data_IF_007344403987
#
_entry.id   IF_007344403987
#
_cell.length_a   1.000
_cell.length_b   1.000
_cell.length_c   1.000
_cell.angle_alpha   90.00
_cell.angle_beta   90.00
_cell.angle_gamma   90.00
#
_symmetry.space_group_name_H-M   'P 1'
#
loop_
_entity.id
_entity.type
_entity.pdbx_description
1 polymer ?
#
# COMPACT_ATOMS: atom_id res chain seq x y z
N UNK A 1 35.62 -35.51 -24.46
CA UNK A 1 36.87 -34.85 -25.05
C UNK A 1 36.23 -33.42 -25.87
N UNK A 2 37.03 -32.66 -25.89
CA UNK A 2 36.07 -30.94 -26.38
C UNK A 2 34.87 -30.56 -25.70
N UNK A 3 35.59 -29.28 -24.95
CA UNK A 3 35.61 -28.04 -24.98
C UNK A 3 35.95 -27.33 -25.66
N UNK A 4 36.30 -25.90 -26.38
CA UNK A 4 35.94 -24.78 -25.58
C UNK A 4 34.83 -23.65 -26.73
N UNK A 5 34.77 -22.91 -25.74
CA UNK A 5 35.33 -21.19 -25.70
C UNK A 5 34.38 -20.22 -24.96
N UNK A 6 35.50 -19.98 -24.04
CA UNK A 6 35.39 -17.96 -23.68
C UNK A 6 34.93 -17.31 -24.86
N UNK A 7 33.97 -16.66 -24.29
CA UNK A 7 34.01 -14.87 -24.94
C UNK A 7 33.68 -14.53 -23.83
N UNK A 8 34.91 -14.01 -22.85
CA UNK A 8 34.96 -12.77 -22.31
C UNK A 8 34.37 -11.16 -22.97
N UNK A 9 33.60 -10.34 -22.34
CA UNK A 9 32.77 -8.97 -22.30
C UNK A 9 32.94 -7.88 -21.49
N UNK A 10 33.86 -8.10 -20.52
CA UNK A 10 33.70 -6.43 -19.37
C UNK A 10 33.68 -5.48 -20.50
N UNK A 11 32.26 -5.20 -20.66
CA UNK A 11 31.52 -4.16 -20.67
C UNK A 11 31.72 -2.91 -20.33
N UNK A 12 32.81 -1.58 -19.96
CA UNK A 12 32.62 -0.86 -18.98
C UNK A 12 31.17 -0.53 -18.75
N UNK A 13 30.41 0.05 -17.68
CA UNK A 13 29.51 1.27 -17.59
C UNK A 13 30.06 1.80 -16.01
N UNK A 14 30.81 2.05 -15.75
CA UNK A 14 31.28 2.80 -15.09
C UNK A 14 31.45 4.59 -15.21
N UNK A 15 30.27 5.21 -15.25
CA UNK A 15 30.57 6.62 -15.87
C UNK A 15 28.72 7.19 -16.00
N UNK A 16 28.22 7.38 -15.18
CA UNK A 16 27.63 9.10 -14.65
C UNK A 16 26.99 8.78 -13.37
N UNK A 17 27.98 9.01 -12.37
CA UNK A 17 27.78 9.32 -10.84
C UNK A 17 28.05 11.16 -10.75
N UNK A 18 27.50 12.05 -11.05
CA UNK A 18 27.56 13.02 -11.20
C UNK A 18 26.12 13.94 -10.60
N UNK A 19 25.37 13.35 -9.16
CA UNK A 19 24.35 14.34 -9.13
C UNK A 19 24.81 14.73 -7.96
N UNK A 20 24.71 15.93 -7.38
CA UNK A 20 24.51 16.74 -6.76
C UNK A 20 24.98 16.46 -5.36
N UNK A 21 26.01 16.86 -4.95
CA UNK A 21 26.31 16.87 -3.17
C UNK A 21 25.97 18.21 -2.63
N UNK A 22 24.00 18.16 -2.90
CA UNK A 22 23.52 19.04 -2.25
C UNK A 22 23.08 17.94 -1.26
N UNK A 23 23.31 18.12 0.20
CA UNK A 23 23.17 17.23 1.43
C UNK A 23 21.72 17.15 1.44
N UNK A 24 20.84 15.94 1.02
CA UNK A 24 19.50 15.98 0.95
C UNK A 24 19.20 15.94 2.60
N UNK A 25 18.05 16.96 3.10
CA UNK A 25 17.79 17.16 4.90
C UNK A 25 17.20 16.12 4.54
N UNK A 26 16.38 15.31 3.79
CA UNK A 26 16.02 14.16 4.13
C UNK A 26 16.39 12.74 4.42
N UNK A 27 17.50 12.63 3.86
CA UNK A 27 18.87 12.21 3.83
C UNK A 27 19.70 11.75 5.04
N UNK A 28 19.53 12.77 5.95
CA UNK A 28 20.60 13.21 7.13
C UNK A 28 19.96 11.57 7.91
N UNK A 29 20.82 11.73 8.82
CA UNK A 29 20.78 10.52 9.67
C UNK A 29 19.80 10.21 11.20
N UNK A 30 19.82 11.73 11.22
CA UNK A 30 18.87 11.64 12.48
C UNK A 30 17.35 12.05 11.52
N UNK A 31 17.05 12.39 10.44
CA UNK A 31 15.85 12.03 10.08
C UNK A 31 15.34 10.63 9.88
N UNK A 32 16.69 9.90 9.24
CA UNK A 32 16.18 8.34 9.08
C UNK A 32 16.04 7.58 10.50
N UNK A 33 16.82 7.72 11.77
CA UNK A 33 16.75 7.57 13.02
C UNK A 33 15.64 7.88 13.44
N UNK A 34 14.75 9.08 13.13
CA UNK A 34 13.44 9.12 13.66
C UNK A 34 12.60 9.07 12.47
N UNK A 35 12.03 8.26 11.47
CA UNK A 35 11.35 7.63 10.90
C UNK A 35 11.51 6.05 11.27
N UNK A 36 12.49 5.87 11.26
CA UNK A 36 12.64 3.98 11.70
C UNK A 36 11.84 3.72 13.13
N UNK A 37 11.89 4.93 13.99
CA UNK A 37 11.30 4.49 15.51
C UNK A 37 9.91 4.83 15.35
N UNK A 38 9.26 5.86 14.72
CA UNK A 38 7.76 5.92 13.87
C UNK A 38 7.21 4.62 13.23
N UNK A 39 8.37 3.99 12.84
CA UNK A 39 7.55 2.48 11.83
C UNK A 39 7.74 1.46 12.95
N UNK A 40 9.04 1.57 13.77
CA UNK A 40 8.92 0.57 15.20
C UNK A 40 7.23 0.84 15.66
N UNK A 41 7.22 1.91 16.45
CA UNK A 41 5.65 2.22 16.74
C UNK A 41 4.38 1.63 16.12
N UNK A 42 4.13 2.06 15.19
CA UNK A 42 3.37 1.33 13.70
C UNK A 42 3.24 -0.20 14.11
N UNK A 43 4.69 -0.79 14.06
CA UNK A 43 4.45 -1.77 13.89
C UNK A 43 3.94 -2.83 15.33
N UNK A 44 4.58 -1.93 16.14
CA UNK A 44 3.94 -2.43 17.78
C UNK A 44 2.59 -2.18 18.25
N UNK A 45 1.82 -1.86 16.98
CA UNK A 45 0.32 -1.24 17.38
C UNK A 45 0.25 -0.34 18.54
N UNK A 46 1.25 0.73 18.82
CA UNK A 46 1.14 1.28 19.84
C UNK A 46 0.19 2.46 19.77
N UNK A 47 -0.21 2.77 21.41
CA UNK A 47 -1.64 3.97 21.32
C UNK A 47 -1.24 5.41 19.95
N UNK A 48 -2.67 5.57 19.64
CA UNK A 48 -2.41 6.81 18.98
C UNK A 48 -1.70 7.99 19.16
N UNK A 49 -1.99 8.38 20.35
CA UNK A 49 -0.96 9.98 21.01
C UNK A 49 0.11 9.32 20.79
N UNK A 50 1.07 8.07 21.09
CA UNK A 50 2.52 7.98 21.08
C UNK A 50 2.76 7.84 19.32
N UNK A 51 2.01 7.55 18.49
CA UNK A 51 1.95 7.33 17.15
C UNK A 51 2.26 9.08 16.48
N UNK A 52 1.73 9.44 17.11
CA UNK A 52 1.31 11.04 16.79
C UNK A 52 2.34 11.39 17.23
N UNK A 53 2.84 11.89 18.68
CA UNK A 53 3.91 12.42 18.98
C UNK A 53 5.41 11.79 18.67
N UNK A 54 5.45 10.83 17.84
CA UNK A 54 6.34 10.31 17.41
C UNK A 54 6.23 10.92 15.75
N UNK A 55 5.07 10.88 14.96
CA UNK A 55 5.10 11.62 13.88
C UNK A 55 5.68 13.34 13.52
N UNK A 56 5.49 13.76 14.65
CA UNK A 56 5.65 15.32 15.41
C UNK A 56 7.25 15.30 15.33
N UNK A 57 7.92 14.20 16.24
CA UNK A 57 9.04 14.15 16.44
C UNK A 57 10.12 14.09 15.48
N UNK A 58 9.42 13.26 14.09
CA UNK A 58 9.98 12.99 13.12
C UNK A 58 9.70 13.78 12.10
N UNK A 59 8.88 14.85 12.27
CA UNK A 59 8.86 16.42 11.12
C UNK A 59 9.82 17.57 11.55
N UNK A 60 9.95 17.04 12.98
CA UNK A 60 10.91 18.41 13.36
C UNK A 60 12.42 17.59 12.70
N UNK A 61 12.88 16.64 13.37
CA UNK A 61 14.05 16.04 12.83
C UNK A 61 14.35 16.13 11.13
N UNK A 62 12.95 16.08 10.10
CA UNK A 62 13.30 15.75 8.64
C UNK A 62 13.38 17.48 8.07
N UNK A 63 12.69 18.29 8.85
CA UNK A 63 12.38 19.69 8.66
C UNK A 63 13.24 20.86 8.90
N UNK A 64 13.71 20.49 10.66
CA UNK A 64 14.34 21.50 10.53
C UNK A 64 16.00 21.49 9.90
N UNK A 65 16.31 21.20 9.09
CA UNK A 65 17.51 21.86 8.90
C UNK A 65 18.36 22.75 9.31
N UNK A 66 19.48 22.92 9.05
CA UNK A 66 20.32 24.04 9.75
C UNK A 66 19.77 25.34 9.36
N UNK A 67 18.76 25.91 10.39
CA UNK A 67 18.38 27.17 9.48
C UNK A 67 19.52 27.89 9.66
N UNK A 68 19.48 29.18 8.02
CA UNK A 68 19.79 30.52 8.12
C UNK A 68 18.81 30.69 8.59
N UNK A 69 18.63 31.67 10.41
CA UNK A 69 17.87 32.50 10.90
C UNK A 69 17.14 33.41 10.03
N UNK A 70 16.66 33.57 8.94
CA UNK A 70 15.67 34.45 8.12
C UNK A 70 14.37 34.42 9.71
N UNK A 71 14.64 35.61 10.56
CA UNK A 71 13.19 35.63 10.76
C UNK A 71 11.91 36.20 9.47
N UNK A 72 11.26 35.20 9.49
CA UNK A 72 9.80 35.47 8.47
C UNK A 72 9.39 36.70 8.84
N UNK A 73 8.97 37.71 8.53
CA UNK A 73 8.90 39.18 8.12
C UNK A 73 7.43 38.39 8.56
N UNK A 74 6.58 38.45 9.95
CA UNK A 74 5.58 38.75 10.02
C UNK A 74 5.18 40.07 9.41
N UNK A 75 4.58 39.78 7.85
CA UNK A 75 2.87 40.67 7.62
C UNK A 75 2.38 41.19 9.47
N UNK A 76 1.84 42.07 9.34
CA UNK A 76 0.89 42.59 10.13
C UNK A 76 -0.54 42.43 9.82
N UNK A 77 -0.54 40.78 9.84
CA UNK A 77 -1.72 40.17 9.48
C UNK A 77 -2.90 41.08 10.87
N UNK A 78 -3.89 42.02 10.24
CA UNK A 78 -5.00 41.73 11.11
C UNK A 78 -5.18 40.68 11.97
N UNK A 79 -5.39 40.36 13.36
CA UNK A 79 -5.96 39.37 14.15
C UNK A 79 -7.43 38.99 13.87
N UNK A 80 -7.19 37.95 12.80
CA UNK A 80 -8.70 37.08 12.91
C UNK A 80 -9.38 36.85 13.46
N UNK A 81 -10.51 37.82 13.68
CA UNK A 81 -11.51 37.65 14.37
C UNK A 81 -12.13 36.20 14.36
N UNK A 82 -11.66 34.86 15.05
CA UNK A 82 -12.67 33.63 14.81
C UNK A 82 -14.19 33.91 15.70
N UNK A 83 -15.08 33.92 15.26
CA UNK A 83 -16.15 33.53 15.92
C UNK A 83 -16.58 32.77 17.22
N UNK A 84 -16.68 33.16 18.61
CA UNK A 84 -16.93 32.29 19.51
C UNK A 84 -17.73 31.02 18.59
N UNK A 85 -17.69 29.50 18.25
CA UNK A 85 -18.26 28.61 18.28
C UNK A 85 -19.39 28.51 19.19
N UNK A 86 -20.73 28.86 19.16
CA UNK A 86 -21.40 28.28 19.97
C UNK A 86 -21.24 27.18 20.36
N UNK A 87 -21.88 26.67 22.13
CA UNK A 87 -22.07 25.53 22.33
C UNK A 87 -23.06 24.57 21.55
N UNK A 88 -22.90 23.72 20.67
CA UNK A 88 -23.63 22.44 20.03
C UNK A 88 -24.36 21.99 20.90
N UNK A 89 -25.81 21.70 20.71
CA UNK A 89 -26.60 21.10 21.61
C UNK A 89 -25.79 19.20 22.06
N UNK A 90 -25.99 19.13 23.60
CA UNK A 90 -26.12 17.56 23.56
C UNK A 90 -26.50 16.64 22.41
N UNK A 91 -25.72 15.42 21.87
CA UNK A 91 -26.08 14.70 21.23
C UNK A 91 -27.26 13.69 21.32
N UNK A 92 -28.79 13.93 21.19
CA UNK A 92 -29.57 12.86 21.18
C UNK A 92 -29.19 11.60 21.15
N UNK A 93 -29.46 10.89 22.75
CA UNK A 93 -29.17 8.87 22.13
C UNK A 93 -29.16 8.87 21.46
N UNK A 94 -28.44 8.18 20.16
CA UNK A 94 -29.02 7.41 18.91
C UNK A 94 -29.62 5.92 19.91
N UNK A 95 -30.56 5.80 19.09
CA UNK A 95 -31.23 4.06 19.51
C UNK A 95 -29.87 3.31 19.10
N UNK A 96 -29.37 1.90 19.47
CA UNK A 96 -28.99 0.91 19.24
C UNK A 96 -29.00 0.30 17.77
N UNK A 97 -27.83 0.87 17.12
CA UNK A 97 -28.45 0.79 15.75
C UNK A 97 -28.22 -1.23 15.45
N UNK A 98 -28.88 -1.97 15.65
CA UNK A 98 -29.19 -3.30 14.84
C UNK A 98 -28.42 -3.44 13.17
N UNK A 99 -27.17 -3.87 13.79
CA UNK A 99 -26.56 -4.37 12.20
C UNK A 99 -26.98 -5.29 11.63
N UNK A 100 -27.55 -5.62 10.00
CA UNK A 100 -28.12 -6.38 9.31
C UNK A 100 -26.82 -7.23 9.58
N UNK A 101 -27.54 -8.98 9.36
CA UNK A 101 -26.57 -10.28 9.88
C UNK A 101 -25.65 -10.37 8.54
N UNK A 102 -24.15 -9.83 8.52
CA UNK A 102 -23.42 -9.93 7.40
C UNK A 102 -23.85 -10.87 6.56
N UNK A 103 -23.76 -10.33 5.08
CA UNK A 103 -24.57 -11.11 3.67
C UNK A 103 -23.59 -12.41 3.55
N UNK A 104 -24.35 -13.20 3.58
CA UNK A 104 -23.40 -14.83 3.44
C UNK A 104 -22.86 -14.48 1.98
N UNK A 105 -21.49 -14.92 2.11
CA UNK A 105 -21.23 -14.90 1.02
C UNK A 105 -21.49 -16.24 0.20
N UNK A 106 -22.59 -16.75 -0.58
CA UNK A 106 -23.02 -17.77 -1.14
C UNK A 106 -22.03 -17.94 -2.82
N UNK A 107 -21.11 -19.13 -2.50
CA UNK A 107 -20.31 -19.49 -3.66
C UNK A 107 -21.13 -19.83 -4.64
N UNK A 108 -20.65 -19.13 -5.69
CA UNK A 108 -21.17 -19.01 -7.30
C UNK A 108 -20.46 -20.35 -7.67
N UNK A 109 -21.11 -21.18 -8.70
CA UNK A 109 -20.76 -21.93 -9.78
C UNK A 109 -19.95 -20.69 -10.72
N UNK A 110 -18.81 -21.44 -11.21
CA UNK A 110 -18.63 -20.22 -12.06
C UNK A 110 -19.04 -21.24 -13.69
N UNK A 111 -19.32 -19.75 -14.12
CA UNK A 111 -20.11 -20.14 -15.61
C UNK A 111 -19.23 -20.47 -16.45
N UNK A 112 -18.70 -21.04 -17.71
CA UNK A 112 -17.97 -20.94 -18.52
C UNK A 112 -18.25 -20.01 -19.29
N UNK A 113 -17.65 -19.18 -20.13
CA UNK A 113 -18.53 -18.09 -21.46
C UNK A 113 -17.61 -18.44 -22.06
N UNK A 114 -16.54 -19.17 -22.32
CA UNK A 114 -15.48 -19.35 -23.76
C UNK A 114 -14.39 -20.33 -23.64
N UNK A 115 -14.51 -21.52 -24.45
CA UNK A 115 -13.54 -21.85 -24.48
C UNK A 115 -12.68 -21.92 -26.24
N UNK A 116 -11.18 -22.56 -25.65
CA UNK A 116 -10.52 -22.44 -26.83
C UNK A 116 -9.13 -23.61 -26.40
N UNK A 117 -8.76 -23.79 -27.45
CA UNK A 117 -7.52 -25.37 -27.43
C UNK A 117 -7.20 -25.86 -26.14
N UNK A 118 -6.80 -24.80 -25.19
CA UNK A 118 -6.27 -25.05 -24.31
C UNK A 118 -7.02 -24.78 -22.62
N UNK A 119 -7.71 -24.29 -23.06
CA UNK A 119 -8.90 -24.12 -21.73
C UNK A 119 -9.79 -23.15 -21.87
N UNK A 120 -10.33 -22.91 -20.78
CA UNK A 120 -11.93 -21.79 -21.00
C UNK A 120 -11.81 -20.84 -20.08
N UNK A 121 -12.86 -20.41 -19.88
CA UNK A 121 -12.77 -18.71 -19.31
C UNK A 121 -14.22 -18.77 -18.90
N UNK A 122 -13.93 -18.64 -17.21
CA UNK A 122 -15.26 -18.31 -16.62
C UNK A 122 -15.85 -16.65 -16.69
N UNK A 123 -17.28 -16.46 -16.26
CA UNK A 123 -17.97 -15.24 -16.12
C UNK A 123 -17.32 -14.05 -15.45
N UNK A 124 -16.17 -14.48 -14.65
CA UNK A 124 -15.42 -13.60 -13.69
C UNK A 124 -13.98 -13.38 -14.19
N UNK A 125 -13.74 -14.10 -15.93
CA UNK A 125 -12.47 -13.46 -16.40
C UNK A 125 -11.36 -14.15 -16.02
N UNK A 126 -11.27 -15.28 -15.05
CA UNK A 126 -10.79 -16.71 -15.04
C UNK A 126 -10.74 -17.66 -15.80
N UNK A 127 -8.53 -17.85 -16.28
CA UNK A 127 -8.84 -18.98 -17.50
C UNK A 127 -8.58 -20.26 -16.36
N UNK A 128 -9.33 -21.31 -16.84
CA UNK A 128 -9.38 -22.58 -16.07
C UNK A 128 -8.92 -23.36 -17.41
N UNK A 129 -7.56 -24.07 -17.20
CA UNK A 129 -6.37 -24.84 -18.31
C UNK A 129 -6.99 -25.76 -18.08
N UNK A 130 -7.18 -26.43 -19.02
CA UNK A 130 -7.09 -28.15 -19.55
C UNK A 130 -6.02 -28.53 -19.42
N UNK A 131 -6.09 -29.76 -18.16
CA UNK A 131 -5.17 -31.12 -17.73
C UNK A 131 -5.40 -32.35 -18.13
N UNK A 132 -5.60 -33.14 -19.33
CA UNK A 132 -6.27 -34.05 -19.68
C UNK A 132 -7.72 -33.84 -19.80
N UNK A 133 -8.37 -34.95 -19.33
CA UNK A 133 -9.96 -34.63 -19.62
C UNK A 133 -10.53 -33.71 -18.32
N UNK A 134 -9.81 -32.97 -17.38
CA UNK A 134 -9.93 -32.13 -16.63
C UNK A 134 -9.72 -30.52 -17.00
N UNK A 135 -10.50 -29.67 -15.79
CA UNK A 135 -10.21 -28.64 -16.09
C UNK A 135 -9.17 -28.03 -14.61
N UNK A 136 -8.22 -27.12 -14.96
CA UNK A 136 -7.70 -26.56 -13.55
C UNK A 136 -7.44 -25.14 -13.50
N UNK A 137 -8.18 -24.86 -12.21
CA UNK A 137 -8.93 -23.22 -11.89
C UNK A 137 -6.96 -22.81 -11.20
N UNK A 138 -6.70 -21.36 -10.44
CA UNK A 138 -6.13 -20.72 -9.66
C UNK A 138 -5.68 -22.03 -8.34
N UNK A 139 -6.97 -22.67 -8.25
CA UNK A 139 -7.15 -23.04 -7.13
C UNK A 139 -6.71 -24.68 -6.86
N UNK A 140 -7.26 -25.37 -7.89
CA UNK A 140 -6.83 -26.20 -8.54
C UNK A 140 -8.03 -26.97 -9.36
N UNK A 141 -7.87 -28.48 -9.10
CA UNK A 141 -8.58 -29.29 -10.23
C UNK A 141 -10.07 -28.44 -9.86
N UNK A 142 -11.24 -28.68 -10.87
CA UNK A 142 -12.35 -27.72 -11.31
C UNK A 142 -13.52 -29.37 -11.19
N UNK A 143 -14.12 -29.56 -10.86
CA UNK A 143 -15.37 -30.63 -11.07
C UNK A 143 -16.33 -29.75 -11.64
N UNK A 144 -16.71 -31.34 -12.95
CA UNK A 144 -17.80 -30.77 -13.64
C UNK A 144 -19.28 -30.95 -12.97
N UNK A 145 -20.03 -29.96 -13.18
CA UNK A 145 -21.82 -29.83 -12.55
C UNK A 145 -22.28 -29.64 -13.33
N UNK A 146 -23.17 -30.62 -14.49
CA UNK A 146 -23.68 -30.36 -15.82
C UNK A 146 -22.68 -29.72 -16.71
N UNK A 147 -23.82 -28.47 -17.30
CA UNK A 147 -22.87 -27.26 -18.05
C UNK A 147 -21.82 -26.29 -17.21
N UNK A 148 -22.06 -26.42 -16.00
CA UNK A 148 -20.74 -25.06 -15.35
C UNK A 148 -19.50 -26.34 -14.15
N UNK A 149 -19.28 -25.46 -14.26
CA UNK A 149 -17.70 -26.03 -13.31
C UNK A 149 -17.63 -25.52 -11.75
N UNK A 150 -17.18 -26.25 -11.05
CA UNK A 150 -16.91 -26.02 -9.45
C UNK A 150 -15.62 -25.96 -9.42
N UNK A 151 -14.87 -24.84 -8.55
CA UNK A 151 -13.71 -24.86 -8.54
C UNK A 151 -13.34 -24.56 -6.86
N UNK A 152 -12.51 -25.30 -6.01
CA UNK A 152 -11.81 -24.27 -5.26
C UNK A 152 -11.72 -22.93 -4.99
#
# INVERSE_FOLDING_TARGET
MRRPSLLLLPGLLLGLSGWASGDDPLASERCVQALQRLDALRQQAAAPQAVEAARQRAAQACLEGPAPGHPVPRSPQPPVRVAPVAPTPAPAVAPPITWPPAPLAVERPSVVTSCDATGCWDADGRRLNRVGPELHGPRGPCMPMGSTFVCP
#
